data_IF_766159694040
#
_entry.id   IF_766159694040
#
_cell.length_a   1.000
_cell.length_b   1.000
_cell.length_c   1.000
_cell.angle_alpha   90.00
_cell.angle_beta   90.00
_cell.angle_gamma   90.00
#
_symmetry.space_group_name_H-M   'P 1'
#
loop_
_entity.id
_entity.type
_entity.pdbx_description
1 polymer ?
#
# COMPACT_ATOMS: atom_id res chain seq x y z
N UNK A 1 -0.82 1.88 -1.15
CA UNK A 1 -1.37 0.35 -1.35
C UNK A 1 -0.23 -0.09 -2.49
N UNK A 2 -0.48 -1.75 -1.74
CA UNK A 2 0.82 -2.63 -2.90
C UNK A 2 0.06 -3.86 -2.95
N UNK A 3 -0.08 -3.94 -4.11
CA UNK A 3 -0.47 -5.44 -4.85
C UNK A 3 0.82 -6.58 -5.20
N UNK A 4 0.49 -7.59 -6.07
CA UNK A 4 1.41 -8.57 -6.60
C UNK A 4 1.56 -7.84 -7.54
N UNK A 5 0.90 -6.87 -8.96
CA UNK A 5 2.01 -6.32 -9.88
C UNK A 5 1.80 -4.96 -9.74
N UNK A 6 1.39 -4.17 -8.91
CA UNK A 6 0.70 -2.84 -9.28
C UNK A 6 1.16 -2.05 -7.64
N UNK A 7 1.46 -0.71 -7.71
CA UNK A 7 1.54 -0.07 -6.27
C UNK A 7 0.67 1.12 -6.85
N UNK A 8 -0.26 1.52 -5.78
CA UNK A 8 -0.85 3.01 -5.77
C UNK A 8 0.17 3.96 -4.84
N UNK A 9 0.68 5.16 -5.31
CA UNK A 9 0.50 5.74 -4.07
C UNK A 9 -0.20 7.43 -4.46
N UNK A 10 -0.66 7.92 -3.33
CA UNK A 10 -1.62 8.99 -2.91
C UNK A 10 -1.30 9.65 -2.24
N UNK A 11 -2.10 11.00 -2.09
CA UNK A 11 -1.52 11.67 -0.74
C UNK A 11 -3.21 11.81 0.07
N UNK A 12 -3.60 11.30 -0.36
CA UNK A 12 -5.39 11.01 0.60
C UNK A 12 -5.53 9.51 1.27
N UNK A 13 -5.70 9.70 3.02
CA UNK A 13 -5.95 8.63 3.24
C UNK A 13 -7.20 8.08 2.99
N UNK A 14 -7.61 6.38 3.52
CA UNK A 14 -8.75 5.59 2.75
C UNK A 14 -10.03 5.78 4.04
N UNK A 15 -10.36 6.85 3.81
CA UNK A 15 -11.13 7.70 4.68
C UNK A 15 -12.79 8.45 3.94
N UNK A 16 -13.45 8.03 3.35
CA UNK A 16 -14.43 8.61 2.22
C UNK A 16 -14.72 10.08 2.28
N UNK A 17 -14.49 10.65 4.09
CA UNK A 17 -14.58 12.07 3.66
C UNK A 17 -13.11 12.96 2.73
N UNK A 18 -12.54 12.22 2.79
CA UNK A 18 -11.17 12.50 1.80
C UNK A 18 -10.88 12.69 0.64
N UNK A 19 -12.11 11.47 -0.16
CA UNK A 19 -12.22 11.54 -1.72
C UNK A 19 -13.25 12.42 -1.65
N UNK A 20 -14.34 13.03 -0.79
CA UNK A 20 -15.37 13.63 -1.42
C UNK A 20 -14.68 15.38 -0.91
N UNK A 21 -14.02 15.62 -0.13
CA UNK A 21 -13.79 17.08 0.41
C UNK A 21 -12.72 17.59 0.29
N UNK A 22 -11.43 16.91 -0.41
CA UNK A 22 -10.21 16.89 -0.45
C UNK A 22 -9.63 16.71 -1.79
N UNK A 23 -8.53 18.00 -2.44
CA UNK A 23 -8.08 17.25 -3.72
C UNK A 23 -7.04 16.24 -3.64
N UNK A 24 -6.91 15.56 -4.23
CA UNK A 24 -6.10 14.40 -4.37
C UNK A 24 -5.62 14.17 -5.72
N UNK A 25 -3.84 13.53 -5.57
CA UNK A 25 -3.42 13.20 -6.34
C UNK A 25 -3.22 11.83 -6.20
N UNK A 26 -2.94 11.01 -7.49
CA UNK A 26 -2.79 9.60 -7.29
C UNK A 26 -1.71 8.99 -8.17
N UNK A 27 -0.59 8.19 -8.21
CA UNK A 27 0.63 7.67 -9.30
C UNK A 27 0.34 6.10 -8.99
N UNK A 28 0.06 5.26 -10.23
CA UNK A 28 -0.07 3.86 -10.17
C UNK A 28 1.26 3.38 -10.75
N UNK A 29 1.72 2.47 -10.94
CA UNK A 29 3.10 1.91 -10.87
C UNK A 29 2.55 0.31 -11.53
N UNK A 30 2.81 -0.09 -12.75
CA UNK A 30 2.42 -1.32 -12.68
C UNK A 30 3.88 -2.21 -13.25
N UNK A 31 4.36 -3.68 -13.01
CA UNK A 31 4.88 -4.49 -13.67
C UNK A 31 4.76 -4.97 -14.82
N UNK A 32 5.07 -4.64 -15.71
CA UNK A 32 4.52 -5.13 -17.04
C UNK A 32 4.70 -6.59 -17.13
N UNK A 33 3.86 -7.20 -18.45
CA UNK A 33 3.95 -8.77 -18.34
C UNK A 33 5.21 -9.36 -19.27
N UNK A 34 5.90 -10.21 -19.12
CA UNK A 34 6.66 -10.56 -20.36
C UNK A 34 8.00 -10.30 -19.74
N UNK A 35 8.30 -9.28 -18.54
CA UNK A 35 10.00 -9.10 -18.54
C UNK A 35 10.41 -9.54 -17.32
N UNK A 36 11.18 -10.63 -17.99
CA UNK A 36 12.62 -11.33 -16.60
C UNK A 36 13.02 -10.27 -16.67
N UNK A 37 13.21 -9.55 -15.32
CA UNK A 37 13.66 -8.75 -14.88
C UNK A 37 15.18 -9.71 -14.62
N UNK A 38 16.32 -8.63 -14.81
CA UNK A 38 17.70 -9.32 -14.52
C UNK A 38 17.84 -8.16 -13.01
N UNK A 39 17.44 -7.23 -12.32
CA UNK A 39 17.26 -6.65 -11.10
C UNK A 39 15.61 -6.60 -11.04
N UNK A 40 15.73 -6.17 -9.21
CA UNK A 40 14.24 -6.07 -8.96
C UNK A 40 13.44 -4.60 -9.24
N UNK A 41 12.73 -4.64 -9.82
CA UNK A 41 11.41 -3.86 -10.31
C UNK A 41 10.78 -3.02 -8.68
N UNK A 42 10.47 -1.64 -9.15
CA UNK A 42 10.26 -0.71 -8.11
C UNK A 42 9.23 -1.05 -7.55
N UNK A 43 8.36 -1.88 -8.07
CA UNK A 43 7.23 -2.69 -7.65
C UNK A 43 7.60 -4.16 -6.69
N UNK A 44 8.03 -4.62 -6.56
CA UNK A 44 9.12 -6.00 -6.58
C UNK A 44 9.44 -4.90 -4.75
N UNK A 45 10.64 -3.85 -5.01
CA UNK A 45 11.02 -2.97 -3.84
C UNK A 45 9.83 -2.97 -2.63
N UNK A 46 9.04 -2.14 -3.09
CA UNK A 46 7.75 -1.63 -2.71
C UNK A 46 7.06 -2.94 -1.85
N UNK A 47 6.50 -3.84 -2.35
CA UNK A 47 6.32 -4.95 -1.70
C UNK A 47 7.64 -5.71 -0.71
N UNK A 48 8.51 -5.48 -0.83
CA UNK A 48 9.63 -6.13 0.04
C UNK A 48 9.38 -4.83 1.39
N UNK A 49 9.85 -4.20 1.00
CA UNK A 49 9.43 -3.02 2.47
C UNK A 49 7.89 -2.97 3.10
N UNK A 50 6.67 -3.56 2.45
CA UNK A 50 5.55 -3.31 2.76
C UNK A 50 5.76 -4.90 3.54
N UNK A 51 5.87 -6.18 3.28
CA UNK A 51 5.73 -7.67 3.94
C UNK A 51 6.73 -7.08 4.52
N UNK A 52 8.50 -6.70 4.81
CA UNK A 52 9.07 -6.51 6.04
C UNK A 52 8.02 -5.95 7.26
N UNK A 53 8.08 -4.76 7.00
CA UNK A 53 6.58 -3.99 7.98
C UNK A 53 5.45 -4.71 8.32
N UNK A 54 4.73 -5.44 7.23
CA UNK A 54 3.83 -6.29 7.74
C UNK A 54 3.71 -7.40 8.70
N UNK A 55 5.13 -7.94 8.38
CA UNK A 55 5.62 -9.30 9.11
C UNK A 55 6.26 -8.89 10.37
N UNK A 56 6.68 -7.80 10.80
CA UNK A 56 7.69 -6.83 11.75
C UNK A 56 6.68 -7.75 13.11
N UNK A 57 7.86 -7.60 14.08
CA UNK A 57 7.35 -7.80 15.50
C UNK A 57 6.37 -6.41 15.69
N UNK A 58 6.52 -5.31 15.39
CA UNK A 58 5.44 -4.54 15.85
C UNK A 58 4.54 -4.40 15.00
N UNK A 59 3.91 -5.91 14.37
CA UNK A 59 2.84 -5.51 14.00
C UNK A 59 1.70 -6.32 15.08
N UNK A 60 0.70 -5.60 15.34
CA UNK A 60 -0.80 -5.34 15.87
C UNK A 60 -1.87 -5.81 14.64
N UNK A 61 -2.35 -7.50 15.31
CA UNK A 61 -3.40 -7.66 14.49
C UNK A 61 -4.87 -6.69 15.43
N UNK A 62 -5.34 -6.42 14.20
CA UNK A 62 -7.20 -5.20 14.55
C UNK A 62 -7.94 -6.29 15.04
N UNK A 63 -8.36 -5.62 15.92
CA UNK A 63 -9.52 -6.68 16.70
C UNK A 63 -10.57 -5.73 16.16
N UNK A 64 -11.52 -6.90 15.26
CA UNK A 64 -12.85 -5.75 14.81
C UNK A 64 -13.88 -5.57 15.81
N UNK A 65 -13.67 -5.88 17.23
CA UNK A 65 -14.88 -5.67 18.05
C UNK A 65 -14.02 -4.40 19.40
N UNK A 66 -12.97 -3.97 19.20
CA UNK A 66 -12.61 -2.77 20.15
C UNK A 66 -12.62 -1.47 19.56
N UNK A 67 -14.12 -0.65 19.43
CA UNK A 67 -13.96 0.69 19.17
C UNK A 67 -13.14 1.53 20.20
N UNK A 68 -12.58 2.08 19.32
CA UNK A 68 -11.29 3.21 20.04
C UNK A 68 -12.36 3.67 21.07
N UNK A 69 -11.98 3.41 22.47
CA UNK A 69 -12.66 4.19 22.89
C UNK A 69 -11.70 5.73 23.21
N UNK A 70 -12.02 6.81 22.47
CA UNK A 70 -11.72 8.13 22.35
C UNK A 70 -12.15 8.96 23.78
#
# INVERSE_FOLDING_TARGET
>A
MVTDRSIYLGNLDWVGNEFSFNAGAGLVISQPEGIEERNSTVVEQLRAAFERDWFSRYTHSLQANKIPKH
#
